data_IF_681312258437
#
_entry.id   IF_681312258437
#
_cell.length_a   1.000
_cell.length_b   1.000
_cell.length_c   1.000
_cell.angle_alpha   90.00
_cell.angle_beta   90.00
_cell.angle_gamma   90.00
#
_symmetry.space_group_name_H-M   'P 1'
#
loop_
_entity.id
_entity.type
_entity.pdbx_description
1 polymer ?
#
# COMPACT_ATOMS: atom_id res chain seq x y z
N UNK A 1 15.22 14.26 5.16
CA UNK A 1 14.11 15.11 5.68
C UNK A 1 12.70 14.33 5.55
N UNK A 2 12.09 14.18 6.74
CA UNK A 2 11.21 13.63 6.95
C UNK A 2 9.86 14.43 6.06
N UNK A 3 9.00 12.99 5.20
CA UNK A 3 8.13 13.73 4.42
C UNK A 3 6.78 13.08 4.62
N UNK A 4 6.99 12.66 6.29
CA UNK A 4 5.49 12.59 6.90
C UNK A 4 4.56 11.74 6.22
N UNK A 5 5.20 10.66 5.84
CA UNK A 5 4.27 9.60 5.65
C UNK A 5 3.32 9.03 6.44
N UNK A 6 1.91 8.57 6.40
CA UNK A 6 1.03 7.93 7.36
C UNK A 6 1.52 6.71 7.62
N UNK A 7 1.80 5.79 6.84
CA UNK A 7 2.65 4.46 6.70
C UNK A 7 3.46 4.12 6.41
N UNK A 8 4.25 3.91 7.65
CA UNK A 8 5.52 3.67 7.55
C UNK A 8 6.06 2.11 8.71
N UNK A 9 7.12 1.76 8.25
CA UNK A 9 8.10 0.74 8.09
C UNK A 9 6.84 -0.36 7.08
N UNK A 10 6.63 -0.01 5.85
CA UNK A 10 6.15 -0.97 5.65
C UNK A 10 7.33 -2.35 4.78
N UNK A 11 6.87 -3.70 4.97
CA UNK A 11 7.52 -4.90 4.69
C UNK A 11 7.50 -4.95 3.08
N UNK A 12 5.85 -5.01 2.72
CA UNK A 12 5.44 -5.46 1.18
C UNK A 12 4.50 -4.71 1.41
N UNK A 13 4.04 -4.80 0.04
CA UNK A 13 2.84 -4.05 -0.45
C UNK A 13 2.48 -4.82 -1.78
N UNK A 14 1.03 -5.96 -1.81
CA UNK A 14 0.76 -6.05 -2.92
C UNK A 14 -0.97 -6.07 -3.79
N UNK A 15 -0.91 -6.10 -4.92
CA UNK A 15 -2.38 -5.90 -5.22
C UNK A 15 -3.08 -7.38 -4.71
N UNK A 16 -4.24 -6.51 -4.68
CA UNK A 16 -5.27 -8.16 -4.47
C UNK A 16 -5.98 -7.83 -5.26
N UNK A 17 -6.62 -9.19 -6.04
CA UNK A 17 -7.79 -9.40 -6.64
C UNK A 17 -8.41 -9.79 -6.43
N UNK A 18 -10.00 -9.40 -7.58
CA UNK A 18 -11.44 -10.47 -6.62
C UNK A 18 -11.98 -10.31 -8.02
N UNK A 19 -12.08 -11.48 -8.16
CA UNK A 19 -12.75 -11.88 -9.43
C UNK A 19 -12.19 -11.74 -11.40
N UNK A 20 -10.21 -11.59 -10.62
CA UNK A 20 -10.40 -11.00 -12.24
C UNK A 20 -9.58 -9.64 -11.85
N UNK A 21 -10.51 -8.82 -10.86
CA UNK A 21 -10.22 -7.32 -11.13
C UNK A 21 -9.27 -6.61 -9.60
N UNK A 22 -8.60 -6.04 -9.78
CA UNK A 22 -7.79 -5.58 -8.65
C UNK A 22 -8.61 -4.43 -7.85
N UNK A 23 -8.75 -4.52 -6.65
CA UNK A 23 -9.87 -4.46 -5.71
C UNK A 23 -9.25 -3.51 -4.59
N UNK A 24 -8.19 -4.28 -3.66
CA UNK A 24 -7.19 -3.47 -3.04
C UNK A 24 -5.68 -3.60 -3.10
N UNK A 25 -5.10 -3.23 -2.03
CA UNK A 25 -3.63 -3.44 -2.19
C UNK A 25 -3.83 -3.79 -0.17
N UNK A 26 -3.09 -4.95 -0.44
CA UNK A 26 -2.49 -5.62 0.93
C UNK A 26 -0.81 -5.18 1.17
N UNK A 27 -1.33 -5.04 2.37
CA UNK A 27 0.10 -3.94 3.15
C UNK A 27 0.39 -4.44 4.25
N UNK A 28 1.64 -5.20 4.32
CA UNK A 28 2.60 -5.95 5.55
C UNK A 28 3.13 -5.21 6.25
N UNK A 29 3.62 -5.32 7.27
CA UNK A 29 4.53 -4.25 8.22
C UNK A 29 5.69 -4.75 8.75
N UNK A 30 6.50 -4.30 9.03
CA UNK A 30 7.55 -5.59 9.59
C UNK A 30 7.77 -5.22 11.18
N UNK A 31 6.80 -4.83 12.08
CA UNK A 31 6.85 -4.31 13.37
C UNK A 31 5.62 -5.23 13.92
N UNK A 32 4.61 -5.54 12.58
CA UNK A 32 3.68 -6.17 13.11
C UNK A 32 3.20 -6.76 12.25
N UNK A 33 1.81 -8.40 12.76
CA UNK A 33 1.87 -8.96 11.73
C UNK A 33 0.15 -8.79 11.59
N UNK A 34 0.08 -7.53 11.45
CA UNK A 34 -0.83 -6.88 10.90
C UNK A 34 -0.89 -6.87 9.42
N UNK A 35 -2.50 -7.21 8.81
CA UNK A 35 -2.31 -6.82 7.45
C UNK A 35 -3.39 -5.86 7.05
N UNK A 36 -3.03 -4.67 6.51
CA UNK A 36 -3.73 -3.50 6.21
C UNK A 36 -4.44 -3.84 4.66
N UNK A 37 -5.55 -3.34 4.56
CA UNK A 37 -6.12 -3.69 3.01
C UNK A 37 -6.49 -2.64 2.54
N UNK A 38 -6.19 -1.64 1.96
CA UNK A 38 -6.05 -0.59 1.37
C UNK A 38 -6.84 -0.58 -0.05
N UNK A 39 -8.07 0.15 -0.12
CA UNK A 39 -9.22 0.47 -1.45
C UNK A 39 -8.71 1.08 -1.85
N UNK A 40 -8.52 1.05 -3.36
CA UNK A 40 -7.89 1.77 -5.04
C UNK A 40 -9.04 2.98 -4.71
N UNK A 41 -8.71 4.11 -3.66
CA UNK A 41 -9.88 5.02 -3.96
C UNK A 41 -8.78 6.80 -3.64
N UNK A 42 -9.19 7.46 -4.53
CA UNK A 42 -8.33 8.66 -4.60
C UNK A 42 -8.91 9.53 -2.98
N UNK A 43 -9.98 9.26 -2.59
CA UNK A 43 -10.17 9.84 -1.32
C UNK A 43 -10.06 8.95 0.31
N UNK A 44 -9.41 7.75 0.07
CA UNK A 44 -8.51 7.13 0.85
C UNK A 44 -7.44 7.60 1.33
N UNK A 45 -7.00 8.45 2.27
CA UNK A 45 -6.31 8.95 3.14
C UNK A 45 -5.11 7.71 2.97
N UNK A 46 -5.06 6.59 3.11
CA UNK A 46 -3.95 5.33 2.77
C UNK A 46 -3.40 5.56 1.27
N UNK A 47 -4.70 5.17 0.81
CA UNK A 47 -4.10 4.98 -0.50
C UNK A 47 -2.91 6.17 -1.49
N UNK A 48 -3.66 7.42 -0.61
CA UNK A 48 -2.96 8.12 -1.51
C UNK A 48 -1.27 8.63 -1.08
N UNK A 49 -1.02 8.10 0.33
CA UNK A 49 -0.12 7.92 1.29
C UNK A 49 0.60 7.07 0.35
N UNK A 50 0.04 5.23 0.15
CA UNK A 50 0.80 4.27 -0.61
C UNK A 50 1.17 4.94 -2.07
N UNK A 51 0.66 5.17 -2.73
CA UNK A 51 0.95 6.96 -3.97
C UNK A 51 2.25 7.63 -4.14
N UNK A 52 1.83 8.47 -2.66
CA UNK A 52 3.15 9.15 -2.56
C UNK A 52 4.58 8.73 -2.45
N UNK A 53 4.29 7.71 -1.89
CA UNK A 53 6.15 6.45 -1.64
C UNK A 53 5.93 6.11 -3.03
N UNK A 54 5.42 5.21 -3.77
CA UNK A 54 5.59 5.08 -5.00
C UNK A 54 6.24 5.64 -5.85
N UNK A 55 5.53 7.06 -5.83
CA UNK A 55 6.06 8.02 -6.66
C UNK A 55 7.69 8.70 -6.58
N UNK A 56 7.58 8.85 -4.94
CA UNK A 56 9.32 8.76 -4.54
C UNK A 56 10.04 7.27 -4.57
N UNK A 57 9.57 6.33 -5.01
CA UNK A 57 10.83 5.20 -5.57
C UNK A 57 11.23 4.82 -4.33
N UNK A 58 10.47 5.02 -3.01
CA UNK A 58 10.38 4.45 -1.59
C UNK A 58 9.96 2.86 -1.65
N UNK A 59 8.49 2.66 -2.22
CA UNK A 59 7.43 1.48 -2.18
C UNK A 59 7.27 1.01 -3.72
N UNK A 60 7.14 -0.38 -3.83
CA UNK A 60 6.78 -1.28 -4.77
C UNK A 60 5.40 -2.01 -4.29
N UNK A 61 4.90 -1.53 -5.04
CA UNK A 61 3.65 -2.41 -5.05
C UNK A 61 3.63 -4.01 -6.14
N UNK A 62 3.69 -5.02 -5.47
CA UNK A 62 3.77 -5.88 -6.44
C UNK A 62 2.39 -6.54 -6.80
N UNK A 63 2.43 -6.86 -7.99
CA UNK A 63 1.09 -7.02 -9.04
C UNK A 63 0.45 -8.75 -8.69
N UNK A 64 -0.57 -8.58 -8.34
CA UNK A 64 -1.64 -9.83 -7.93
C UNK A 64 -1.52 -11.03 -8.80
N UNK A 65 -1.46 -12.03 -7.73
CA UNK A 65 -1.11 -13.05 -8.47
C UNK A 65 -2.49 -13.96 -9.16
#
# INVERSE_FOLDING_TARGET
>A
MDIGYKLKDIKSANYEKFKGVVKSIRVKFNNSNTVLNVPLSNDNSDYADLMKQVDAGELTIKEAD
#
